data_IF_480588323404
#
_entry.id   IF_480588323404
#
_cell.length_a   1.000
_cell.length_b   1.000
_cell.length_c   1.000
_cell.angle_alpha   90.00
_cell.angle_beta   90.00
_cell.angle_gamma   90.00
#
_symmetry.space_group_name_H-M   'P 1'
#
loop_
_entity.id
_entity.type
_entity.pdbx_description
1 polymer ?
#
# COMPACT_ATOMS: atom_id res chain seq x y z
N UNK A 1 -40.79 9.34 7.61
CA UNK A 1 -40.59 10.33 8.71
C UNK A 1 -40.04 9.51 9.81
N UNK A 2 -38.72 9.44 9.63
CA UNK A 2 -38.12 8.63 11.22
C UNK A 2 -36.85 9.45 11.77
N UNK A 3 -36.88 10.46 12.76
CA UNK A 3 -35.64 11.19 12.81
C UNK A 3 -35.17 10.33 13.69
N UNK A 4 -33.48 10.36 13.72
CA UNK A 4 -32.65 9.73 14.11
C UNK A 4 -31.90 10.74 15.17
N UNK A 5 -31.57 10.68 16.00
CA UNK A 5 -30.80 11.54 17.34
C UNK A 5 -29.82 11.43 16.86
N UNK A 6 -28.82 12.66 16.74
CA UNK A 6 -27.60 12.64 16.59
C UNK A 6 -27.18 12.36 18.24
N UNK A 7 -25.86 11.54 18.63
CA UNK A 7 -25.48 11.19 19.84
C UNK A 7 -24.35 12.12 19.67
N UNK A 8 -23.60 12.79 20.89
CA UNK A 8 -22.74 13.79 20.93
C UNK A 8 -21.33 12.46 20.78
N UNK A 9 -20.34 13.13 19.67
CA UNK A 9 -19.34 12.10 19.75
C UNK A 9 -17.78 13.28 21.00
N UNK A 10 -17.97 12.98 21.68
CA UNK A 10 -16.97 13.81 22.42
C UNK A 10 -16.37 12.70 23.75
N UNK A 11 -16.47 11.38 23.65
CA UNK A 11 -16.24 10.80 24.71
C UNK A 11 -15.02 9.64 24.47
N UNK A 12 -14.18 9.66 23.15
CA UNK A 12 -13.15 8.86 22.87
C UNK A 12 -11.96 9.33 22.71
N UNK A 13 -11.66 10.58 23.25
CA UNK A 13 -10.20 11.17 23.10
C UNK A 13 -9.73 11.07 24.34
N UNK A 14 -10.01 10.84 25.61
CA UNK A 14 -9.14 11.02 27.13
C UNK A 14 -8.81 8.98 27.47
N UNK A 15 -8.91 8.52 27.07
CA UNK A 15 -9.01 6.70 26.93
C UNK A 15 -7.93 7.22 26.53
N UNK A 16 -7.38 7.20 25.28
CA UNK A 16 -6.15 7.03 24.91
C UNK A 16 -5.02 7.71 25.06
N UNK A 17 -5.42 8.82 25.97
CA UNK A 17 -4.68 9.67 26.57
C UNK A 17 -4.16 9.37 28.07
N UNK A 18 -4.46 8.68 28.73
CA UNK A 18 -4.52 8.36 29.72
C UNK A 18 -3.42 6.71 29.35
N UNK A 19 -3.65 5.82 28.40
CA UNK A 19 -3.26 4.57 28.34
C UNK A 19 -2.00 5.18 27.68
N UNK A 20 -1.37 6.40 27.05
CA UNK A 20 0.15 6.80 26.59
C UNK A 20 0.34 7.12 27.87
N UNK A 21 -0.29 7.57 28.86
CA UNK A 21 0.92 8.52 29.96
C UNK A 21 0.69 7.20 30.57
N UNK A 22 -0.15 6.34 31.21
CA UNK A 22 0.31 5.24 31.99
C UNK A 22 1.32 3.88 31.37
N UNK A 23 1.26 4.18 30.14
CA UNK A 23 2.96 3.02 29.75
C UNK A 23 3.97 3.82 29.29
N UNK A 24 4.45 5.04 29.48
CA UNK A 24 5.52 5.86 29.46
C UNK A 24 5.75 5.87 31.15
N UNK A 25 4.60 6.05 32.11
CA UNK A 25 4.86 6.09 33.51
C UNK A 25 5.47 4.50 33.89
N UNK A 26 5.06 3.43 33.55
CA UNK A 26 5.73 1.88 33.65
C UNK A 26 6.83 1.41 33.37
N UNK A 27 6.75 2.20 32.11
CA UNK A 27 8.16 2.30 31.21
C UNK A 27 9.14 2.57 32.48
N UNK A 28 9.51 4.29 32.85
CA UNK A 28 9.91 4.97 33.74
C UNK A 28 10.60 4.48 35.02
N UNK A 29 9.30 3.75 35.83
CA UNK A 29 9.60 2.50 37.19
C UNK A 29 9.79 1.88 37.11
N UNK A 30 10.26 0.76 35.80
CA UNK A 30 10.85 -0.15 35.79
C UNK A 30 12.31 0.05 35.38
N UNK A 31 12.06 1.00 34.53
CA UNK A 31 13.78 1.55 34.41
C UNK A 31 14.50 2.19 35.84
N UNK A 32 13.80 3.11 36.47
CA UNK A 32 14.41 3.25 38.04
C UNK A 32 14.75 1.99 38.80
N UNK A 33 13.81 0.96 38.80
CA UNK A 33 14.01 -0.30 39.35
C UNK A 33 14.92 -1.03 39.23
N UNK A 34 14.91 -1.29 38.08
CA UNK A 34 16.23 -1.81 36.79
C UNK A 34 18.09 -1.15 37.38
N UNK A 35 17.93 0.16 37.21
CA UNK A 35 19.34 0.90 37.43
C UNK A 35 19.40 0.98 39.19
N UNK A 36 18.22 0.86 40.05
CA UNK A 36 18.63 0.59 41.50
C UNK A 36 19.35 -0.67 41.92
N UNK A 37 19.01 -1.49 40.65
CA UNK A 37 18.71 -2.87 41.40
C UNK A 37 20.67 -3.04 40.70
N UNK A 38 20.82 -2.45 39.52
CA UNK A 38 22.55 -2.47 39.17
C UNK A 38 23.54 -1.44 39.76
N UNK A 39 22.84 -0.73 40.67
CA UNK A 39 23.85 0.26 41.90
C UNK A 39 24.08 -0.36 42.80
N UNK A 40 23.52 -1.62 43.36
CA UNK A 40 23.72 -2.51 44.56
C UNK A 40 24.35 -3.41 44.17
N UNK A 41 25.20 -3.79 42.93
CA UNK A 41 25.78 -5.06 43.04
C UNK A 41 26.96 -4.72 41.86
N UNK A 42 27.89 -3.97 42.23
CA UNK A 42 29.27 -3.34 41.94
C UNK A 42 30.42 -4.59 42.65
N UNK A 43 31.15 -5.43 41.82
CA UNK A 43 32.20 -5.92 42.32
C UNK A 43 33.79 -4.69 42.06
N UNK A 44 34.30 -4.77 43.28
CA UNK A 44 35.47 -4.15 43.30
C UNK A 44 36.89 -4.90 43.07
N UNK A 45 37.32 -4.26 41.79
CA UNK A 45 38.39 -5.51 40.99
C UNK A 45 39.66 -4.09 41.59
N UNK A 46 40.62 -4.84 41.91
CA UNK A 46 42.39 -4.66 42.10
C UNK A 46 43.03 -5.11 41.13
N UNK A 47 44.03 -3.96 40.74
CA UNK A 47 44.91 -4.20 39.80
C UNK A 47 46.03 -4.80 40.44
N UNK A 48 46.73 -5.64 40.04
CA UNK A 48 47.80 -6.13 39.97
C UNK A 48 48.73 -7.49 38.96
N UNK A 49 49.48 -6.62 38.05
CA UNK A 49 50.82 -6.85 37.70
C UNK A 49 51.00 -8.14 36.74
N UNK A 50 52.07 -7.99 35.98
CA UNK A 50 52.41 -9.22 34.91
C UNK A 50 53.28 -9.89 35.67
N UNK A 51 53.43 -11.00 34.96
CA UNK A 51 54.56 -11.86 35.38
C UNK A 51 54.64 -12.68 33.93
N UNK A 52 56.27 -12.41 33.17
CA UNK A 52 56.27 -13.25 31.98
C UNK A 52 56.38 -15.13 32.40
N UNK A 53 56.43 -16.23 31.63
CA UNK A 53 56.75 -17.47 31.38
C UNK A 53 58.25 -17.12 31.77
N UNK A 54 59.26 -18.60 32.29
CA UNK A 54 59.50 -19.85 31.49
C UNK A 54 59.11 -20.79 31.97
N UNK A 55 59.36 -21.82 31.05
CA UNK A 55 59.38 -23.68 30.80
C UNK A 55 60.83 -24.28 31.69
N UNK A 56 60.77 -25.34 31.99
CA UNK A 56 61.60 -26.24 32.74
C UNK A 56 62.23 -27.21 32.16
N UNK A 57 62.96 -28.31 32.52
CA UNK A 57 64.28 -28.78 33.68
C UNK A 57 65.63 -29.08 33.73
N UNK A 58 66.59 -29.52 34.15
CA UNK A 58 66.36 -30.86 34.57
C UNK A 58 66.92 -31.19 35.72
N UNK A 59 66.77 -32.91 36.13
CA UNK A 59 67.30 -34.08 36.86
C UNK A 59 68.96 -33.86 36.77
N UNK A 60 69.27 -34.16 38.55
CA UNK A 60 70.45 -34.97 38.29
C UNK A 60 70.60 -35.71 40.07
N UNK A 61 70.82 -36.83 39.79
CA UNK A 61 71.06 -38.19 40.77
C UNK A 61 72.45 -38.32 41.16
N UNK A 62 72.72 -37.86 42.25
CA UNK A 62 73.92 -38.47 43.33
C UNK A 62 73.84 -39.48 44.29
N UNK A 63 74.10 -40.47 44.32
CA UNK A 63 74.46 -41.51 45.27
C UNK A 63 75.55 -41.13 46.66
N UNK A 64 75.48 -41.53 47.72
CA UNK A 64 76.57 -41.24 48.96
C UNK A 64 77.97 -42.12 48.86
N UNK A 65 79.08 -41.64 49.48
CA UNK A 65 79.92 -42.70 49.45
C UNK A 65 80.30 -43.04 50.95
N UNK A 66 79.73 -43.98 51.63
CA UNK A 66 81.31 -44.66 52.50
C UNK A 66 82.22 -44.51 52.51
N UNK A 67 82.81 -44.18 53.59
CA UNK A 67 84.55 -45.10 53.76
C UNK A 67 84.73 -44.70 55.44
N UNK A 68 85.25 -46.26 56.10
CA UNK A 68 85.58 -46.68 57.11
C UNK A 68 87.26 -46.23 57.52
N UNK A 69 87.23 -45.71 59.04
CA UNK A 69 88.66 -45.81 59.55
C UNK A 69 88.83 -45.91 60.76
N UNK A 70 89.33 -46.74 61.16
CA UNK A 70 89.46 -47.88 62.24
C UNK A 70 89.88 -47.20 63.63
N UNK A 71 89.08 -47.96 64.66
CA UNK A 71 89.01 -47.67 65.82
C UNK A 71 91.01 -48.20 66.36
N UNK A 72 91.30 -47.15 67.24
CA UNK A 72 92.26 -47.54 67.97
C UNK A 72 91.55 -47.29 69.63
N UNK A 73 92.00 -48.73 70.34
CA UNK A 73 91.18 -48.63 71.46
C UNK A 73 92.28 -47.78 72.54
N UNK A 74 91.98 -47.01 72.92
CA UNK A 74 92.54 -46.47 74.68
C UNK A 74 91.41 -47.02 75.60
N UNK A 75 91.33 -47.81 76.27
CA UNK A 75 90.47 -47.54 77.66
C UNK A 75 91.15 -47.03 79.23
N UNK A 76 90.43 -46.60 80.34
CA UNK A 76 89.62 -45.80 80.34
C UNK A 76 89.62 -44.77 81.15
N UNK A 77 89.90 -43.48 80.92
CA UNK A 77 89.46 -42.78 82.18
C UNK A 77 87.86 -42.83 82.99
N UNK A 78 87.63 -43.09 83.63
CA UNK A 78 86.62 -43.13 84.28
C UNK A 78 86.14 -41.70 84.52
N UNK A 79 85.68 -40.93 84.21
CA UNK A 79 85.46 -39.80 84.37
C UNK A 79 83.85 -39.74 84.39
N UNK A 80 83.17 -38.98 85.39
CA UNK A 80 81.84 -38.96 85.71
C UNK A 80 81.17 -38.74 84.12
N UNK A 81 80.46 -39.74 83.88
CA UNK A 81 79.89 -40.04 82.22
C UNK A 81 78.08 -39.95 82.39
N UNK A 82 77.49 -39.37 84.11
CA UNK A 82 76.44 -38.79 84.58
C UNK A 82 75.76 -38.15 83.93
N UNK A 83 76.87 -37.02 83.90
CA UNK A 83 76.41 -35.45 83.31
C UNK A 83 76.44 -35.49 82.05
N UNK A 84 77.05 -36.09 81.10
CA UNK A 84 77.08 -36.25 79.86
C UNK A 84 75.80 -36.83 79.26
N UNK A 85 75.60 -37.89 79.59
CA UNK A 85 74.35 -38.86 79.39
C UNK A 85 72.82 -37.90 79.69
N UNK A 86 72.85 -37.11 80.61
CA UNK A 86 71.98 -36.29 81.04
C UNK A 86 71.80 -34.69 79.93
N UNK A 87 72.93 -34.40 79.75
CA UNK A 87 73.28 -33.39 78.68
C UNK A 87 72.60 -33.71 77.37
N UNK A 88 73.29 -35.11 76.73
CA UNK A 88 72.78 -35.78 75.34
C UNK A 88 71.13 -36.02 76.09
N UNK A 89 70.83 -36.75 76.85
CA UNK A 89 68.94 -36.79 77.06
C UNK A 89 68.27 -35.49 77.00
N UNK A 90 69.00 -34.12 77.54
CA UNK A 90 68.13 -32.61 77.83
C UNK A 90 68.49 -31.96 76.16
N UNK A 91 69.14 -32.74 75.27
CA UNK A 91 69.76 -32.13 73.91
C UNK A 91 68.08 -32.83 72.82
N UNK A 92 68.78 -34.21 73.25
CA UNK A 92 67.49 -35.08 72.33
C UNK A 92 65.96 -34.70 72.90
N UNK A 93 65.71 -34.29 73.67
CA UNK A 93 64.53 -33.84 73.83
C UNK A 93 64.32 -32.31 73.69
N UNK A 94 65.09 -31.77 73.57
CA UNK A 94 64.74 -29.92 73.24
C UNK A 94 64.80 -30.51 71.29
N UNK A 95 65.44 -31.25 70.93
CA UNK A 95 65.45 -31.54 69.12
C UNK A 95 64.00 -32.47 68.46
N UNK A 96 63.63 -32.94 69.82
CA UNK A 96 62.32 -33.73 70.17
C UNK A 96 61.18 -32.68 69.92
N UNK A 97 61.31 -31.59 70.93
CA UNK A 97 60.31 -30.54 70.97
C UNK A 97 60.02 -29.53 69.39
N UNK A 98 61.64 -29.34 69.16
CA UNK A 98 61.87 -28.89 67.91
C UNK A 98 60.92 -29.59 66.94
N UNK A 99 61.25 -30.71 66.77
CA UNK A 99 60.70 -31.56 65.40
C UNK A 99 59.29 -31.64 65.54
N UNK A 100 58.66 -31.82 66.82
CA UNK A 100 57.19 -31.94 67.01
C UNK A 100 56.21 -30.26 66.60
N UNK A 101 57.06 -29.26 67.04
CA UNK A 101 56.71 -27.86 66.34
C UNK A 101 56.91 -27.69 65.07
N UNK A 102 58.01 -28.35 64.44
CA UNK A 102 58.21 -28.17 63.27
C UNK A 102 57.14 -29.12 62.30
N UNK A 103 56.74 -30.30 62.72
CA UNK A 103 55.47 -31.49 62.36
C UNK A 103 53.87 -30.52 62.41
N UNK A 104 54.08 -30.03 63.53
CA UNK A 104 52.55 -29.46 63.31
C UNK A 104 52.73 -27.94 62.52
N UNK A 105 53.75 -27.37 62.49
CA UNK A 105 53.68 -26.18 61.76
C UNK A 105 53.60 -26.70 60.22
N UNK A 106 53.93 -27.19 59.49
CA UNK A 106 54.00 -28.30 58.77
C UNK A 106 52.48 -29.08 58.16
N UNK A 107 51.94 -29.48 59.50
CA UNK A 107 50.64 -30.34 59.04
C UNK A 107 49.39 -29.03 58.85
N UNK A 108 49.36 -28.25 59.61
CA UNK A 108 48.82 -26.62 59.97
C UNK A 108 48.75 -25.46 58.40
N UNK A 109 49.67 -26.05 57.60
CA UNK A 109 50.23 -25.36 56.23
C UNK A 109 49.55 -26.23 55.33
N UNK A 110 49.87 -27.55 55.30
CA UNK A 110 48.99 -28.44 54.40
C UNK A 110 47.83 -28.32 54.53
N UNK A 111 47.05 -28.29 55.98
CA UNK A 111 45.73 -27.96 55.74
C UNK A 111 45.31 -26.92 54.84
N UNK A 112 45.76 -25.60 55.19
CA UNK A 112 45.66 -24.59 54.59
C UNK A 112 45.79 -24.62 52.73
N UNK A 113 46.83 -25.32 52.46
CA UNK A 113 47.28 -25.65 51.04
C UNK A 113 45.84 -26.32 50.89
N UNK A 114 45.07 -27.21 51.66
CA UNK A 114 44.02 -28.19 50.83
C UNK A 114 42.86 -26.99 50.95
N UNK A 115 42.29 -26.68 52.20
CA UNK A 115 41.53 -25.68 52.20
C UNK A 115 41.72 -24.46 50.48
N UNK A 116 42.47 -24.33 50.84
CA UNK A 116 42.84 -22.79 49.18
C UNK A 116 42.92 -23.77 48.02
N UNK A 117 43.57 -24.78 47.82
CA UNK A 117 43.35 -25.49 46.85
C UNK A 117 41.53 -26.04 46.20
N UNK A 118 40.63 -26.27 47.32
CA UNK A 118 39.41 -26.62 47.17
C UNK A 118 38.46 -25.08 46.95
N UNK A 119 38.78 -24.26 47.38
CA UNK A 119 38.76 -23.06 47.09
C UNK A 119 38.61 -22.18 46.08
N UNK A 120 40.30 -22.75 45.58
CA UNK A 120 40.04 -22.21 44.25
C UNK A 120 39.69 -22.97 43.32
N UNK A 121 39.48 -24.14 43.64
CA UNK A 121 38.60 -25.23 42.91
C UNK A 121 37.11 -25.18 42.35
N UNK A 122 36.04 -24.43 43.71
CA UNK A 122 35.55 -24.46 43.56
C UNK A 122 34.84 -22.86 42.89
N UNK A 123 36.07 -21.92 42.97
CA UNK A 123 35.55 -20.64 42.02
C UNK A 123 35.95 -20.93 40.33
N UNK A 124 36.78 -21.65 39.96
CA UNK A 124 37.09 -22.25 38.96
C UNK A 124 35.95 -22.65 38.10
N UNK A 125 35.22 -23.41 39.39
CA UNK A 125 34.00 -24.43 38.69
C UNK A 125 32.76 -23.58 38.45
N UNK A 126 32.81 -22.65 39.60
CA UNK A 126 32.21 -21.34 39.32
C UNK A 126 31.75 -20.54 37.99
N UNK A 127 33.15 -19.84 37.77
CA UNK A 127 33.68 -19.25 36.25
C UNK A 127 32.88 -19.92 35.17
N UNK A 128 33.70 -21.28 35.21
CA UNK A 128 33.20 -22.03 34.31
C UNK A 128 32.13 -22.33 33.94
N UNK A 129 31.21 -22.34 35.12
CA UNK A 129 29.54 -22.33 35.09
C UNK A 129 28.82 -21.20 33.98
N UNK A 130 30.01 -19.89 34.09
CA UNK A 130 29.10 -18.46 33.84
C UNK A 130 29.35 -18.40 32.68
N UNK A 131 31.24 -18.90 32.19
CA UNK A 131 31.06 -19.04 30.97
C UNK A 131 30.30 -19.05 29.38
N UNK A 132 29.26 -20.45 29.80
CA UNK A 132 28.69 -20.49 28.73
C UNK A 132 27.45 -19.26 28.62
N UNK A 133 27.24 -18.47 29.80
CA UNK A 133 25.84 -18.05 29.76
C UNK A 133 26.56 -16.35 29.51
N UNK A 134 27.85 -16.13 29.32
CA UNK A 134 28.40 -14.52 28.83
C UNK A 134 28.43 -14.76 27.65
N UNK A 135 28.84 -16.03 26.93
CA UNK A 135 28.96 -16.12 25.28
C UNK A 135 27.45 -16.08 24.53
N UNK A 136 26.55 -16.80 25.16
CA UNK A 136 25.09 -17.11 24.93
C UNK A 136 24.57 -15.43 24.61
N UNK A 137 24.25 -14.64 25.71
CA UNK A 137 24.25 -13.18 25.60
C UNK A 137 24.98 -12.25 24.83
N UNK A 138 26.23 -12.53 24.78
CA UNK A 138 26.98 -12.12 23.62
C UNK A 138 26.55 -12.46 22.46
N UNK A 139 26.26 -13.39 21.80
CA UNK A 139 25.71 -13.76 20.42
C UNK A 139 24.62 -13.36 20.29
N UNK A 140 23.44 -13.57 21.44
CA UNK A 140 22.12 -12.33 21.15
C UNK A 140 22.68 -10.80 21.33
N UNK A 141 23.09 -10.46 22.11
CA UNK A 141 23.39 -9.07 21.42
C UNK A 141 23.73 -8.85 20.56
N UNK A 142 24.90 -9.79 19.43
CA UNK A 142 25.26 -9.84 18.19
C UNK A 142 23.99 -9.62 17.43
N UNK A 143 23.05 -10.65 17.68
CA UNK A 143 21.70 -10.83 16.82
C UNK A 143 20.65 -9.56 17.05
N UNK A 144 20.44 -8.96 18.14
CA UNK A 144 19.86 -7.66 18.24
C UNK A 144 20.52 -6.37 17.74
N UNK A 145 21.66 -6.32 18.03
CA UNK A 145 22.43 -5.02 17.20
C UNK A 145 22.20 -5.34 15.66
N UNK A 146 22.34 -6.64 14.78
CA UNK A 146 22.19 -6.55 13.95
C UNK A 146 20.75 -6.31 12.97
N UNK A 147 19.53 -6.97 13.70
CA UNK A 147 18.34 -6.41 13.81
C UNK A 147 18.10 -5.23 13.80
N UNK A 148 18.52 -4.19 14.68
CA UNK A 148 17.77 -2.60 15.26
C UNK A 148 18.94 -2.24 13.43
N UNK A 149 20.03 -2.82 13.28
CA UNK A 149 20.33 -2.24 12.14
C UNK A 149 19.96 -2.18 10.64
N UNK A 150 18.88 -4.06 10.61
CA UNK A 150 18.28 -3.78 9.66
C UNK A 150 17.27 -3.06 9.42
N UNK A 151 16.15 -2.45 10.72
CA UNK A 151 15.37 -1.99 10.75
C UNK A 151 15.53 -0.43 10.64
N UNK A 152 16.65 0.08 10.79
CA UNK A 152 17.11 1.35 10.31
C UNK A 152 17.09 1.90 9.21
N UNK A 153 17.40 0.35 8.44
CA UNK A 153 17.50 0.45 7.55
C UNK A 153 16.51 0.44 6.13
N UNK A 154 15.39 -0.01 6.95
CA UNK A 154 14.21 -0.48 6.46
C UNK A 154 13.69 1.09 6.50
N UNK A 155 13.49 1.88 7.21
CA UNK A 155 12.71 2.83 7.97
C UNK A 155 13.04 3.64 6.97
N UNK A 156 14.22 3.99 7.09
CA UNK A 156 15.50 4.88 6.14
C UNK A 156 14.56 4.85 4.63
N UNK A 157 14.58 3.39 4.24
CA UNK A 157 13.79 3.38 2.53
C UNK A 157 12.88 3.92 2.51
N UNK A 158 11.71 3.23 3.64
CA UNK A 158 10.03 3.41 3.88
C UNK A 158 10.26 5.12 3.51
N UNK A 159 10.88 5.82 4.33
CA UNK A 159 10.94 7.51 4.35
C UNK A 159 11.12 7.90 3.00
N UNK A 160 11.52 7.45 2.25
CA UNK A 160 12.57 8.07 1.00
C UNK A 160 11.34 7.48 -0.09
N UNK A 161 10.87 6.55 -0.18
CA UNK A 161 9.29 6.15 -0.92
C UNK A 161 8.31 7.15 -0.31
N UNK A 162 7.96 7.33 0.76
CA UNK A 162 6.96 8.29 1.15
C UNK A 162 7.37 9.33 0.63
N UNK A 163 8.58 10.10 1.03
CA UNK A 163 8.91 11.48 0.30
C UNK A 163 8.64 11.82 -1.61
N UNK A 164 9.19 10.35 -2.03
CA UNK A 164 8.76 10.52 -3.21
C UNK A 164 7.60 10.27 -3.74
N UNK A 165 6.29 9.96 -2.76
CA UNK A 165 4.90 10.11 -3.17
C UNK A 165 4.46 11.08 -2.79
N UNK A 166 5.14 12.05 -2.10
CA UNK A 166 4.41 13.28 -1.42
C UNK A 166 4.92 14.01 -2.52
N UNK A 167 6.54 14.18 -3.09
CA UNK A 167 6.79 15.58 -3.50
C UNK A 167 6.12 14.96 -5.73
N UNK A 168 6.09 13.60 -5.56
CA UNK A 168 5.39 13.20 -6.94
C UNK A 168 4.08 14.20 -6.65
N UNK A 169 3.74 15.38 -7.93
CA UNK A 169 2.39 16.03 -7.52
C UNK A 169 1.25 15.01 -8.17
N UNK A 170 0.42 14.77 -7.42
CA UNK A 170 -0.89 14.20 -7.60
C UNK A 170 -1.18 15.07 -8.84
N UNK A 171 -1.75 14.14 -9.63
CA UNK A 171 -2.12 14.26 -11.06
C UNK A 171 -3.39 14.88 -10.81
N UNK A 172 -3.94 16.08 -11.45
CA UNK A 172 -5.04 16.75 -11.23
C UNK A 172 -6.40 16.50 -10.27
N UNK A 173 -7.08 16.28 -9.43
CA UNK A 173 -7.88 15.65 -8.72
C UNK A 173 -8.75 15.91 -9.78
N UNK A 174 -9.24 15.13 -10.25
CA UNK A 174 -10.14 14.98 -11.68
C UNK A 174 -11.59 14.79 -10.61
N UNK A 175 -12.27 15.92 -9.95
CA UNK A 175 -13.48 15.44 -9.69
C UNK A 175 -14.69 15.09 -10.01
N UNK A 176 -15.18 13.74 -10.20
CA UNK A 176 -16.01 12.84 -10.48
C UNK A 176 -17.37 13.07 -9.82
N UNK A 177 -18.22 14.06 -9.98
CA UNK A 177 -19.44 14.58 -9.11
C UNK A 177 -19.81 13.09 -9.50
N UNK A 178 -20.60 12.31 -8.35
CA UNK A 178 -21.64 11.46 -8.42
C UNK A 178 -23.65 12.03 -9.08
N UNK A 179 -23.66 11.75 -9.68
CA UNK A 179 -25.22 11.63 -9.94
C UNK A 179 -26.42 10.64 -9.76
N UNK A 180 -27.05 10.90 -9.16
CA UNK A 180 -28.22 9.55 -9.14
C UNK A 180 -27.79 9.25 -10.50
N UNK A 181 -27.94 7.88 -11.10
CA UNK A 181 -27.76 7.29 -12.44
C UNK A 181 -29.91 7.81 -13.17
N UNK A 182 -30.19 8.60 -14.15
CA UNK A 182 -30.97 8.66 -13.97
C UNK A 182 -32.54 7.82 -14.89
N UNK A 183 -33.21 7.24 -14.56
CA UNK A 183 -33.71 6.54 -15.63
C UNK A 183 -34.23 7.12 -16.68
N UNK A 184 -33.95 6.36 -17.84
CA UNK A 184 -34.07 6.90 -19.12
C UNK A 184 -35.80 6.75 -19.39
N UNK A 185 -36.08 7.56 -20.01
CA UNK A 185 -37.53 7.17 -20.96
C UNK A 185 -37.52 7.12 -22.22
N UNK A 186 -38.16 6.26 -22.48
CA UNK A 186 -38.19 6.51 -23.97
C UNK A 186 -39.03 7.94 -24.40
N UNK A 187 -37.80 8.57 -25.65
CA UNK A 187 -38.83 9.76 -25.84
C UNK A 187 -40.04 9.97 -27.07
N UNK A 188 -41.13 10.10 -26.31
CA UNK A 188 -42.46 10.16 -27.11
C UNK A 188 -42.85 11.38 -27.77
N UNK A 189 -42.57 12.12 -28.50
CA UNK A 189 -43.45 13.37 -29.07
C UNK A 189 -42.28 14.08 -29.73
N UNK A 190 -42.06 15.41 -29.26
CA UNK A 190 -41.02 16.31 -30.75
C UNK A 190 -39.65 16.21 -29.70
N UNK A 191 -38.35 15.99 -30.93
CA UNK A 191 -37.72 15.61 -30.89
C UNK A 191 -36.43 16.70 -31.47
N UNK A 192 -35.52 17.27 -31.20
CA UNK A 192 -34.62 18.65 -31.40
C UNK A 192 -33.13 17.61 -31.57
N UNK A 193 -32.98 17.07 -32.54
CA UNK A 193 -31.37 16.43 -33.12
C UNK A 193 -30.13 17.43 -33.13
N UNK A 194 -29.10 17.38 -32.07
CA UNK A 194 -28.00 17.67 -32.42
C UNK A 194 -26.89 16.79 -33.00
N UNK A 195 -25.65 17.38 -33.75
CA UNK A 195 -24.63 17.04 -34.12
C UNK A 195 -23.42 17.26 -33.41
N UNK A 196 -22.58 16.66 -32.53
CA UNK A 196 -21.70 17.11 -32.13
C UNK A 196 -20.36 16.32 -32.24
N UNK A 197 -19.59 17.04 -32.75
CA UNK A 197 -18.15 16.70 -33.55
C UNK A 197 -16.88 17.89 -33.33
N UNK A 198 -15.67 17.58 -32.70
CA UNK A 198 -14.72 18.56 -32.80
C UNK A 198 -14.92 19.61 -31.81
N UNK A 199 -15.44 19.23 -30.73
CA UNK A 199 -15.98 20.38 -29.57
C UNK A 199 -17.03 21.55 -30.76
N UNK A 200 -17.84 20.95 -31.27
CA UNK A 200 -19.00 21.53 -32.00
C UNK A 200 -19.94 21.30 -31.76
N UNK A 201 -20.85 22.11 -31.96
CA UNK A 201 -22.32 21.72 -32.24
C UNK A 201 -23.32 22.68 -32.88
N UNK A 202 -24.16 21.22 -33.72
CA UNK A 202 -25.30 22.59 -35.02
C UNK A 202 -26.23 21.58 -34.66
N UNK A 203 -27.30 22.43 -35.10
CA UNK A 203 -28.84 21.52 -35.14
C UNK A 203 -28.81 21.36 -36.88
N UNK A 204 -29.48 19.75 -36.28
CA UNK A 204 -29.94 18.65 -37.28
C UNK A 204 -31.27 19.19 -38.07
N UNK A 205 -31.38 19.86 -39.18
CA UNK A 205 -33.13 20.67 -39.36
C UNK A 205 -33.91 18.98 -39.91
N UNK A 206 -33.52 17.97 -39.39
CA UNK A 206 -34.36 16.60 -39.55
C UNK A 206 -35.88 16.90 -40.09
N UNK A 207 -36.52 17.66 -39.41
CA UNK A 207 -38.01 18.50 -40.22
C UNK A 207 -37.89 18.77 -41.24
N UNK A 208 -37.02 19.64 -41.73
CA UNK A 208 -36.64 20.35 -43.36
C UNK A 208 -36.60 18.84 -43.88
N UNK A 209 -35.29 18.42 -43.83
CA UNK A 209 -34.88 16.97 -44.55
C UNK A 209 -36.14 15.98 -44.82
N UNK A 210 -36.69 15.63 -43.95
CA UNK A 210 -37.91 14.85 -43.70
C UNK A 210 -39.01 15.62 -44.78
N UNK A 211 -39.14 16.74 -44.36
CA UNK A 211 -40.17 17.70 -45.78
C UNK A 211 -39.94 17.41 -47.14
N UNK A 212 -38.38 17.54 -47.49
CA UNK A 212 -37.94 17.09 -48.89
C UNK A 212 -38.13 15.96 -49.18
N UNK A 213 -37.92 14.88 -48.40
CA UNK A 213 -38.11 13.59 -48.82
C UNK A 213 -39.49 13.47 -49.07
N UNK A 214 -40.66 13.62 -48.52
CA UNK A 214 -41.75 13.56 -48.52
C UNK A 214 -42.11 14.40 -50.02
N UNK A 215 -41.72 15.40 -50.37
CA UNK A 215 -42.02 16.66 -51.62
C UNK A 215 -41.35 15.63 -52.84
N UNK A 216 -40.42 14.59 -52.47
CA UNK A 216 -40.16 14.21 -53.51
C UNK A 216 -40.59 12.62 -54.01
N UNK A 217 -40.73 12.11 -53.27
CA UNK A 217 -41.62 11.15 -52.63
C UNK A 217 -43.11 11.62 -53.61
N UNK A 218 -43.56 12.38 -53.35
CA UNK A 218 -44.87 12.83 -54.12
C UNK A 218 -44.70 13.02 -55.12
N UNK A 219 -43.54 13.65 -55.87
CA UNK A 219 -43.16 13.56 -57.59
C UNK A 219 -42.93 12.24 -58.30
N UNK A 220 -42.67 11.59 -57.08
CA UNK A 220 -41.93 10.28 -57.82
C UNK A 220 -42.81 8.96 -57.64
N UNK A 221 -43.94 9.44 -56.72
CA UNK A 221 -45.13 8.42 -56.70
C UNK A 221 -45.74 7.66 -57.68
N UNK A 222 -45.49 7.51 -59.22
CA UNK A 222 -45.57 7.63 -60.41
C UNK A 222 -44.67 6.22 -60.47
N UNK A 223 -43.43 7.09 -60.54
CA UNK A 223 -42.54 5.97 -61.34
C UNK A 223 -42.04 4.77 -59.79
N UNK A 224 -42.28 4.87 -58.88
CA UNK A 224 -41.83 3.88 -57.89
C UNK A 224 -42.73 2.44 -57.76
N UNK A 225 -43.98 2.79 -58.43
CA UNK A 225 -44.44 1.69 -58.97
C UNK A 225 -43.97 0.55 -59.75
N UNK A 226 -42.55 1.05 -60.57
CA UNK A 226 -41.44 -0.22 -61.09
C UNK A 226 -40.64 -0.51 -60.48
N UNK A 227 -39.94 0.01 -59.22
CA UNK A 227 -38.92 -0.35 -58.65
C UNK A 227 -39.51 -1.01 -57.29
N UNK A 228 -38.67 -1.85 -56.95
CA UNK A 228 -39.16 -2.25 -55.48
C UNK A 228 -38.62 -2.00 -54.72
N UNK A 229 -36.99 -0.99 -54.93
CA UNK A 229 -36.41 -0.16 -53.88
C UNK A 229 -35.52 0.53 -54.60
N UNK A 230 -35.69 2.07 -53.95
CA UNK A 230 -34.65 2.96 -55.04
C UNK A 230 -33.93 3.96 -53.81
N UNK A 231 -33.03 4.67 -54.08
CA UNK A 231 -32.22 5.38 -53.05
C UNK A 231 -32.17 6.71 -53.68
N UNK A 232 -32.33 7.42 -52.69
CA UNK A 232 -32.31 8.81 -53.61
C UNK A 232 -31.71 9.68 -52.38
N UNK A 233 -31.28 11.10 -52.58
CA UNK A 233 -30.41 12.03 -51.62
C UNK A 233 -31.86 13.26 -51.49
N UNK A 234 -31.29 13.86 -50.72
CA UNK A 234 -31.85 15.51 -50.22
C UNK A 234 -31.02 15.86 -49.91
N UNK A 235 -31.19 17.40 -50.44
CA UNK A 235 -29.74 18.28 -49.73
C UNK A 235 -29.17 19.26 -50.63
N UNK A 236 -28.37 20.09 -50.11
CA UNK A 236 -28.38 21.03 -48.57
C UNK A 236 -29.09 20.82 -48.14
N UNK A 237 -29.53 20.67 -46.70
CA UNK A 237 -30.60 21.62 -46.22
C UNK A 237 -29.25 21.71 -44.94
N UNK A 238 -28.80 23.38 -44.62
CA UNK A 238 -28.50 23.85 -43.13
C UNK A 238 -27.33 22.88 -43.17
N UNK A 239 -26.24 22.60 -44.22
CA UNK A 239 -25.32 22.03 -44.46
C UNK A 239 -25.30 20.57 -44.15
N UNK A 240 -26.71 20.25 -44.50
CA UNK A 240 -26.52 18.38 -44.40
C UNK A 240 -27.13 18.06 -45.76
N UNK A 241 -26.87 16.85 -45.60
CA UNK A 241 -27.85 15.94 -46.63
C UNK A 241 -27.94 14.81 -46.62
N UNK A 242 -28.94 14.25 -46.95
CA UNK A 242 -29.86 12.97 -46.02
C UNK A 242 -30.15 11.95 -47.53
N UNK A 243 -29.55 10.85 -47.47
CA UNK A 243 -29.75 9.93 -48.50
C UNK A 243 -30.44 8.90 -47.73
N UNK A 244 -31.50 8.54 -48.57
CA UNK A 244 -32.37 7.66 -47.65
C UNK A 244 -33.05 6.55 -49.12
N UNK A 245 -33.51 5.35 -48.71
CA UNK A 245 -34.00 3.98 -49.29
C UNK A 245 -35.21 4.20 -48.92
N UNK A 246 -36.32 3.72 -50.23
CA UNK A 246 -37.70 3.74 -49.69
C UNK A 246 -37.68 2.08 -50.81
N UNK A 247 -38.70 1.62 -49.76
CA UNK A 247 -39.26 0.44 -49.93
C UNK A 247 -40.64 0.14 -50.74
N UNK A 248 -41.37 -0.56 -51.29
CA UNK A 248 -42.52 -1.21 -51.68
C UNK A 248 -42.84 -2.18 -49.62
N UNK A 249 -43.66 -1.65 -49.37
CA UNK A 249 -44.32 -1.92 -47.68
C UNK A 249 -45.39 -3.20 -47.85
N UNK A 250 -45.45 -4.28 -47.63
CA UNK A 250 -46.17 -5.14 -47.63
C UNK A 250 -47.53 -4.25 -47.11
N UNK A 251 -49.01 -4.47 -47.61
CA UNK A 251 -50.22 -3.87 -47.09
C UNK A 251 -50.57 -4.69 -46.12
N UNK A 252 -50.94 -4.58 -45.08
CA UNK A 252 -51.56 -5.03 -43.92
C UNK A 252 -53.02 -5.74 -44.38
N UNK A 253 -53.49 -6.92 -44.62
CA UNK A 253 -54.96 -7.36 -44.94
C UNK A 253 -56.25 -6.56 -44.28
N UNK A 254 -56.00 -5.83 -43.26
CA UNK A 254 -56.85 -5.01 -42.96
C UNK A 254 -57.05 -3.74 -43.47
N UNK A 255 -55.79 -3.29 -44.37
CA UNK A 255 -55.96 -1.98 -44.73
C UNK A 255 -55.70 -2.53 -46.77
N UNK A 256 -56.21 -3.26 -46.73
CA UNK A 256 -56.43 -3.83 -47.99
C UNK A 256 -58.04 -4.05 -48.28
N UNK A 257 -58.61 -4.45 -47.15
CA UNK A 257 -59.95 -4.40 -46.86
C UNK A 257 -60.35 -3.18 -47.20
N UNK A 258 -60.18 -2.22 -46.47
CA UNK A 258 -60.53 -0.89 -46.32
C UNK A 258 -60.59 0.15 -47.66
N UNK A 259 -59.45 -0.12 -48.40
CA UNK A 259 -58.90 0.59 -49.45
C UNK A 259 -58.98 0.09 -50.74
N UNK A 260 -59.47 -1.21 -51.05
CA UNK A 260 -59.44 -2.01 -52.08
C UNK A 260 -58.08 -2.90 -52.35
N UNK A 261 -58.12 -3.84 -53.08
CA UNK A 261 -57.29 -4.73 -53.66
C UNK A 261 -55.90 -3.87 -54.34
N UNK A 262 -54.62 -4.51 -54.07
CA UNK A 262 -53.72 -3.68 -55.04
C UNK A 262 -52.80 -2.44 -55.01
N UNK A 263 -53.40 -2.09 -53.83
CA UNK A 263 -52.59 -0.73 -53.39
C UNK A 263 -51.31 -1.00 -52.61
N UNK A 264 -50.14 -0.59 -53.37
CA UNK A 264 -49.06 -0.26 -53.10
C UNK A 264 -48.33 0.78 -51.98
N UNK A 265 -48.60 0.37 -50.57
CA UNK A 265 -47.85 1.23 -49.85
C UNK A 265 -45.65 1.16 -49.85
N UNK A 266 -45.51 2.62 -50.04
CA UNK A 266 -44.31 2.81 -50.15
C UNK A 266 -43.68 3.57 -49.26
N UNK A 267 -43.01 3.23 -48.49
CA UNK A 267 -42.11 4.04 -46.91
C UNK A 267 -40.73 3.87 -47.13
N UNK A 268 -40.07 4.99 -46.37
CA UNK A 268 -38.86 4.98 -46.20
C UNK A 268 -38.23 3.98 -45.23
N UNK A 269 -37.52 3.34 -45.25
CA UNK A 269 -36.25 1.92 -44.59
C UNK A 269 -35.53 2.37 -43.47
N UNK A 270 -34.53 3.31 -44.89
CA UNK A 270 -33.68 3.71 -43.94
C UNK A 270 -33.43 4.98 -44.62
N UNK A 271 -32.42 5.78 -43.99
CA UNK A 271 -31.85 7.38 -43.55
C UNK A 271 -30.74 7.29 -43.73
N UNK A 272 -29.86 8.25 -44.00
CA UNK A 272 -28.43 8.69 -43.14
C UNK A 272 -28.73 10.23 -43.81
N UNK A 273 -27.92 10.96 -42.33
CA UNK A 273 -27.32 12.27 -42.43
C UNK A 273 -26.29 12.50 -42.52
N UNK A 274 -25.97 12.87 -43.90
CA UNK A 274 -24.01 13.48 -44.05
C UNK A 274 -24.00 15.07 -43.64
N UNK A 275 -23.12 15.67 -43.16
CA UNK A 275 -22.68 16.96 -43.04
C UNK A 275 -21.72 17.60 -43.73
N UNK A 276 -21.71 18.72 -44.52
CA UNK A 276 -21.00 18.99 -45.72
C UNK A 276 -19.81 19.79 -44.73
N UNK A 277 -18.86 19.44 -45.85
CA UNK A 277 -17.46 19.45 -45.16
C UNK A 277 -17.50 21.47 -44.75
N UNK A 278 -18.08 22.33 -45.09
CA UNK A 278 -18.17 23.96 -44.80
C UNK A 278 -19.32 23.73 -43.98
N UNK A 279 -19.84 22.70 -43.49
CA UNK A 279 -20.73 22.82 -42.04
C UNK A 279 -20.29 23.93 -40.81
N UNK A 280 -20.86 24.93 -40.92
CA UNK A 280 -20.82 26.22 -40.37
C UNK A 280 -21.73 25.67 -38.50
N UNK A 281 -20.38 24.93 -38.10
CA UNK A 281 -20.76 24.56 -36.58
C UNK A 281 -19.88 25.38 -35.70
N UNK A 282 -20.99 26.18 -33.99
CA UNK A 282 -20.66 26.54 -33.18
C UNK A 282 -19.86 25.56 -32.07
N UNK A 283 -18.35 26.20 -31.38
CA UNK A 283 -17.92 25.91 -30.48
C UNK A 283 -18.57 25.71 -29.22
N UNK A 284 -18.79 24.51 -28.22
CA UNK A 284 -19.18 24.60 -27.56
C UNK A 284 -19.32 26.01 -25.90
N UNK A 285 -18.35 26.07 -26.15
CA UNK A 285 -17.79 27.55 -25.11
C UNK A 285 -18.78 28.39 -25.75
N UNK A 286 -18.92 28.89 -26.81
CA UNK A 286 -19.88 29.83 -27.88
C UNK A 286 -20.93 29.49 -27.42
N UNK A 287 -21.57 28.04 -28.35
CA UNK A 287 -22.90 27.22 -27.61
C UNK A 287 -23.73 27.57 -26.03
N UNK A 288 -22.94 27.43 -25.04
CA UNK A 288 -23.49 27.87 -23.84
C UNK A 288 -23.75 29.06 -23.49
N UNK A 289 -22.71 30.18 -24.40
CA UNK A 289 -23.56 31.82 -24.00
C UNK A 289 -24.53 31.74 -24.14
N UNK A 290 -24.93 33.06 -23.51
CA UNK A 290 -26.34 33.69 -23.38
C UNK A 290 -27.09 33.42 -25.10
N UNK A 291 -26.31 33.77 -25.85
CA UNK A 291 -26.77 34.87 -27.19
C UNK A 291 -26.36 33.74 -28.92
N UNK A 292 -26.25 32.57 -28.17
CA UNK A 292 -25.85 31.58 -29.56
C UNK A 292 -26.74 30.76 -30.45
N UNK A 293 -26.46 30.33 -31.32
CA UNK A 293 -27.42 30.08 -32.21
C UNK A 293 -27.90 28.29 -31.19
N UNK A 294 -27.22 27.99 -30.39
CA UNK A 294 -27.83 26.63 -29.64
C UNK A 294 -28.86 26.98 -28.40
N UNK A 295 -29.12 28.83 -27.97
CA UNK A 295 -29.61 29.37 -26.94
C UNK A 295 -30.66 29.17 -27.54
N UNK A 296 -30.64 29.97 -28.83
CA UNK A 296 -31.86 30.38 -29.78
C UNK A 296 -32.96 29.43 -30.34
N UNK A 297 -31.87 28.19 -30.68
CA UNK A 297 -33.13 26.86 -30.63
C UNK A 297 -33.75 26.51 -29.21
N UNK A 298 -33.10 26.57 -28.27
CA UNK A 298 -33.47 26.36 -26.99
C UNK A 298 -34.82 26.97 -26.54
N UNK A 299 -34.49 28.34 -26.43
CA UNK A 299 -35.69 28.81 -26.16
C UNK A 299 -36.81 29.04 -27.57
N UNK A 300 -36.62 28.70 -28.48
CA UNK A 300 -37.70 28.12 -29.68
C UNK A 300 -38.47 27.19 -29.08
N UNK A 301 -38.04 26.19 -28.25
CA UNK A 301 -38.34 24.50 -28.20
C UNK A 301 -39.79 24.98 -27.21
N UNK A 302 -40.12 24.26 -27.25
CA UNK A 302 -41.44 23.81 -25.86
C UNK A 302 -41.13 22.72 -24.48
N UNK A 303 -41.48 23.29 -23.63
CA UNK A 303 -40.39 22.17 -22.28
C UNK A 303 -40.47 21.16 -22.36
N UNK A 304 -41.52 20.45 -22.83
CA UNK A 304 -41.44 18.95 -23.44
C UNK A 304 -40.80 18.45 -24.58
N UNK A 305 -40.34 19.53 -25.64
CA UNK A 305 -39.24 18.60 -25.99
C UNK A 305 -38.45 18.12 -25.74
N UNK A 306 -37.76 16.59 -26.16
CA UNK A 306 -36.49 15.95 -25.87
C UNK A 306 -35.65 16.73 -26.61
N UNK A 307 -33.98 16.56 -26.45
CA UNK A 307 -32.96 16.86 -27.04
C UNK A 307 -31.93 15.60 -27.43
N UNK A 308 -31.98 15.49 -28.55
CA UNK A 308 -30.92 14.16 -28.95
C UNK A 308 -29.82 14.81 -29.30
N UNK A 309 -28.37 14.44 -29.03
CA UNK A 309 -27.40 14.71 -29.09
C UNK A 309 -26.72 13.19 -29.74
N UNK A 310 -26.14 13.61 -31.21
CA UNK A 310 -25.20 12.45 -31.69
C UNK A 310 -23.89 13.23 -31.23
N UNK A 311 -23.04 12.27 -30.77
CA UNK A 311 -22.06 12.59 -30.22
C UNK A 311 -20.81 11.69 -30.66
N UNK A 312 -19.41 12.22 -31.03
CA UNK A 312 -18.44 11.56 -31.56
C UNK A 312 -17.40 11.42 -30.84
N UNK A 313 -16.28 10.14 -30.38
CA UNK A 313 -15.88 10.14 -29.29
C UNK A 313 -14.84 11.06 -29.11
N UNK A 314 -14.55 12.10 -30.21
CA UNK A 314 -13.62 13.31 -29.66
C UNK A 314 -14.51 14.57 -28.91
N UNK A 315 -15.77 14.58 -28.98
CA UNK A 315 -16.54 15.76 -28.43
C UNK A 315 -17.27 14.84 -26.81
N UNK A 316 -17.08 13.77 -26.47
CA UNK A 316 -17.33 13.07 -24.94
C UNK A 316 -17.26 14.06 -23.73
N UNK A 317 -16.22 15.08 -23.59
CA UNK A 317 -16.24 16.04 -22.51
C UNK A 317 -17.67 17.27 -22.86
N UNK A 318 -17.49 17.93 -23.93
CA UNK A 318 -18.53 18.94 -24.46
C UNK A 318 -19.62 18.37 -24.50
N UNK A 319 -20.31 16.94 -24.71
CA UNK A 319 -21.41 16.71 -24.51
C UNK A 319 -22.01 16.77 -23.25
N UNK A 320 -21.16 16.54 -22.45
CA UNK A 320 -21.89 16.40 -21.19
C UNK A 320 -21.95 17.97 -20.54
N UNK A 321 -21.21 18.94 -20.69
CA UNK A 321 -21.25 20.36 -20.60
C UNK A 321 -23.31 21.08 -20.97
N UNK A 322 -22.93 20.25 -22.52
CA UNK A 322 -24.18 20.71 -22.78
C UNK A 322 -25.21 19.98 -22.72
N UNK A 323 -25.70 18.77 -21.80
CA UNK A 323 -26.42 17.88 -21.13
C UNK A 323 -26.50 18.58 -19.97
N UNK A 324 -25.73 19.11 -19.44
CA UNK A 324 -25.56 19.69 -17.71
C UNK A 324 -26.83 21.02 -18.13
N UNK A 325 -26.21 22.17 -19.40
CA UNK A 325 -26.79 23.17 -19.49
C UNK A 325 -28.54 22.96 -19.67
N UNK A 326 -28.61 21.45 -21.00
CA UNK A 326 -29.86 21.39 -20.97
C UNK A 326 -30.82 21.21 -19.66
N UNK A 327 -30.03 20.02 -19.15
CA UNK A 327 -31.04 19.91 -17.49
C UNK A 327 -31.21 20.79 -16.94
N UNK A 328 -30.50 21.98 -17.11
CA UNK A 328 -30.76 23.42 -16.14
C UNK A 328 -31.56 23.88 -16.42
N UNK A 329 -31.83 24.12 -18.03
CA UNK A 329 -32.85 24.49 -18.46
C UNK A 329 -34.47 23.94 -18.61
N UNK A 330 -34.43 22.79 -17.83
CA UNK A 330 -35.80 22.13 -17.60
C UNK A 330 -35.98 20.91 -19.17
N UNK A 331 -34.89 20.99 -19.92
CA UNK A 331 -35.01 19.60 -21.29
C UNK A 331 -34.92 18.48 -20.66
N UNK A 332 -35.44 17.62 -21.11
CA UNK A 332 -35.25 16.06 -21.38
C UNK A 332 -34.27 16.14 -22.20
N UNK A 333 -32.70 15.11 -22.20
CA UNK A 333 -32.04 15.28 -22.66
C UNK A 333 -31.87 13.44 -23.39
N UNK A 334 -31.49 13.34 -24.05
CA UNK A 334 -31.21 11.99 -24.43
C UNK A 334 -29.33 12.09 -25.37
N UNK A 335 -28.48 11.02 -25.27
CA UNK A 335 -26.94 11.21 -26.24
C UNK A 335 -27.24 9.93 -26.82
N UNK A 336 -26.60 10.01 -28.06
CA UNK A 336 -26.56 8.95 -28.62
C UNK A 336 -25.28 9.00 -29.36
N UNK A 337 -24.25 7.84 -28.70
CA UNK A 337 -22.96 7.66 -29.13
C UNK A 337 -22.43 7.33 -29.96
N UNK A 338 -22.07 8.11 -31.48
CA UNK A 338 -21.78 7.20 -32.52
C UNK A 338 -20.14 6.98 -32.59
N UNK A 339 -19.71 5.57 -33.12
CA UNK A 339 -18.45 5.14 -33.35
C UNK A 339 -18.01 6.61 -35.01
N UNK A 340 -16.63 6.41 -34.87
CA UNK A 340 -15.62 6.98 -35.66
C UNK A 340 -15.80 6.67 -37.29
N UNK A 341 -16.53 7.52 -38.19
CA UNK A 341 -16.80 7.32 -39.70
C UNK A 341 -17.83 6.98 -39.66
N UNK A 342 -19.00 6.74 -38.57
CA UNK A 342 -20.38 5.99 -39.08
C UNK A 342 -21.52 7.20 -39.09
N UNK A 343 -21.98 7.34 -40.22
CA UNK A 343 -23.01 8.59 -40.33
C UNK A 343 -23.93 8.65 -39.31
N UNK A 344 -24.91 9.77 -39.10
CA UNK A 344 -26.30 9.36 -38.54
C UNK A 344 -27.62 8.67 -38.99
N UNK A 345 -28.00 7.65 -38.42
CA UNK A 345 -28.66 6.82 -39.41
C UNK A 345 -30.15 6.89 -38.58
N UNK A 346 -31.15 6.49 -39.11
CA UNK A 346 -32.07 6.06 -38.53
C UNK A 346 -33.25 5.31 -39.61
N UNK A 347 -34.35 4.31 -38.96
CA UNK A 347 -35.26 3.40 -39.70
C UNK A 347 -36.32 2.91 -39.14
N UNK A 348 -37.47 2.90 -39.28
CA UNK A 348 -39.14 2.64 -38.99
C UNK A 348 -38.62 1.48 -37.81
N UNK A 349 -38.28 0.41 -37.93
CA UNK A 349 -37.27 -0.62 -37.47
C UNK A 349 -36.26 -0.52 -36.20
N UNK A 350 -35.90 1.18 -35.98
CA UNK A 350 -34.45 0.71 -35.47
C UNK A 350 -35.22 1.36 -33.91
N UNK A 351 -34.22 2.26 -33.18
CA UNK A 351 -33.76 1.98 -31.29
C UNK A 351 -34.24 3.73 -31.65
N UNK A 352 -35.42 3.46 -30.57
CA UNK A 352 -35.80 5.67 -30.13
C UNK A 352 -34.60 6.16 -29.46
N UNK A 353 -34.60 7.64 -29.11
CA UNK A 353 -34.10 7.88 -28.12
C UNK A 353 -34.25 7.64 -26.85
N UNK A 354 -34.07 7.57 -25.63
CA UNK A 354 -33.77 7.59 -24.30
C UNK A 354 -33.35 8.53 -23.99
N UNK A 355 -33.88 9.67 -23.31
CA UNK A 355 -34.08 10.63 -22.32
C UNK A 355 -34.12 10.99 -21.20
N UNK A 356 -33.04 11.31 -20.16
CA UNK A 356 -33.81 11.46 -18.89
C UNK A 356 -33.31 12.82 -18.56
#
# INVERSE_FOLDING_TARGET
MTRRRATPQQAAGDDSFLDIVANIVGILIILIVVAGVRASRAPIEFPETATDEPEPPPIEVVTPPSLVTSFRVTAPEITDRTDEVTRLSDESAEVRGRLDETLETLSAVRRRAVETHEEIASVRKAQAGQRPDVEALSVQVKKVRRAVKDLEQEQKQARLVLQKLVDTPTDEVVNVPHRLTPVGRIVRGAEKHFHVRNGRVVLIPLDRLKQRVRDQMARYGRMMSRFRRHEGQVGPVEGFVMEYTVERLPVAVVDELRRGRGMIRIGVTHWSIQPEPDLEAEPVDLALSSSSRYQTVLRACRPETALTFWVYPDSFSEVRRLQAAAHQAGFRVATRPLPPGVTISGSPDGTRSQAQ
#
